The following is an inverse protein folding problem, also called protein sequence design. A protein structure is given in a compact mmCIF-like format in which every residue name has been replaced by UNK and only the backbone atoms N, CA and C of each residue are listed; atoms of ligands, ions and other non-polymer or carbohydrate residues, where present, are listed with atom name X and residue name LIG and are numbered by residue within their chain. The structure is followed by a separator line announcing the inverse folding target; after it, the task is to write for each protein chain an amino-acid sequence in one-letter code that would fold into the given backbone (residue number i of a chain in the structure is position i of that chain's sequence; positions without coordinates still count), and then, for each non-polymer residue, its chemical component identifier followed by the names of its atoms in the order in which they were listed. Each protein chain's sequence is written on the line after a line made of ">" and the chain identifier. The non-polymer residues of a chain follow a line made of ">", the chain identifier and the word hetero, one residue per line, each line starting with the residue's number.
data_IF_001174884479
#
_entry.id   IF_001174884479
#
_cell.length_a   1.000
_cell.length_b   1.000
_cell.length_c   1.000
_cell.angle_alpha   90.00
_cell.angle_beta   90.00
_cell.angle_gamma   90.00
#
_symmetry.space_group_name_H-M   'P 1'
#
loop_
_entity.id
_entity.type
_entity.pdbx_description
1 polymer ?
#
# COMPACT_ATOMS: atom_id res chain seq x y z
N UNK A 1 12.71 -31.72 8.58
CA UNK A 1 14.82 -31.53 9.25
C UNK A 1 14.61 -30.71 10.81
N UNK A 2 14.30 -29.82 10.85
CA UNK A 2 14.23 -28.52 11.90
C UNK A 2 13.90 -28.87 13.11
N UNK A 3 12.89 -30.21 13.19
CA UNK A 3 12.25 -30.42 14.64
C UNK A 3 13.16 -32.06 14.81
N UNK A 4 14.04 -32.37 14.47
CA UNK A 4 15.11 -33.67 14.74
C UNK A 4 15.95 -33.04 15.95
N UNK A 5 16.16 -33.77 16.74
CA UNK A 5 17.43 -33.31 17.47
C UNK A 5 18.64 -33.75 17.15
N UNK A 6 19.47 -32.59 16.85
CA UNK A 6 20.29 -33.57 16.14
C UNK A 6 21.99 -33.01 17.28
N UNK A 7 22.73 -33.95 16.94
CA UNK A 7 24.14 -33.73 17.73
C UNK A 7 25.13 -33.33 17.17
N UNK A 8 24.99 -33.79 15.97
CA UNK A 8 26.31 -32.83 14.92
C UNK A 8 26.01 -32.27 13.51
N UNK A 9 25.37 -31.04 13.59
CA UNK A 9 25.02 -30.22 12.59
C UNK A 9 25.50 -30.85 11.14
N UNK A 10 27.11 -31.01 10.52
CA UNK A 10 27.51 -31.33 9.61
C UNK A 10 27.45 -33.11 9.08
N UNK A 11 27.10 -33.60 9.53
CA UNK A 11 26.57 -34.89 9.93
C UNK A 11 25.31 -35.31 9.50
N UNK A 12 24.23 -34.53 10.59
CA UNK A 12 22.80 -35.00 10.64
C UNK A 12 21.94 -33.93 10.03
N UNK A 13 22.73 -32.48 9.71
CA UNK A 13 21.67 -31.77 8.63
C UNK A 13 22.76 -31.51 7.13
N UNK A 14 23.99 -31.88 7.42
CA UNK A 14 24.71 -31.27 5.65
C UNK A 14 24.93 -32.17 4.84
N UNK A 15 25.42 -33.10 5.38
CA UNK A 15 25.57 -34.52 4.31
C UNK A 15 24.80 -35.46 4.45
N UNK A 16 23.01 -35.44 4.28
CA UNK A 16 22.31 -36.60 3.97
C UNK A 16 21.50 -36.73 2.76
N UNK A 17 20.77 -37.34 3.12
CA UNK A 17 19.65 -37.32 1.81
C UNK A 17 18.22 -36.94 2.22
N UNK A 18 18.00 -35.30 2.31
CA UNK A 18 17.06 -34.52 3.19
C UNK A 18 15.36 -35.63 2.91
N UNK A 19 15.56 -36.16 1.19
CA UNK A 19 13.93 -36.41 1.39
C UNK A 19 13.80 -37.91 1.84
N UNK A 20 14.79 -38.65 1.93
CA UNK A 20 15.11 -39.87 2.51
C UNK A 20 14.72 -39.76 3.74
N UNK A 21 15.60 -39.59 4.30
CA UNK A 21 15.20 -38.76 5.82
C UNK A 21 14.08 -38.71 6.58
N UNK A 22 13.71 -37.54 5.76
CA UNK A 22 12.29 -36.75 5.89
C UNK A 22 11.35 -37.56 5.91
N UNK A 23 10.92 -38.65 5.22
CA UNK A 23 9.82 -39.53 5.15
C UNK A 23 10.82 -40.74 6.28
N UNK A 24 11.50 -41.13 6.54
CA UNK A 24 11.54 -42.05 7.80
C UNK A 24 11.58 -41.38 9.45
N UNK A 25 11.47 -39.94 9.04
CA UNK A 25 10.97 -39.33 10.33
C UNK A 25 10.09 -38.24 10.60
N UNK A 26 9.06 -38.85 9.62
CA UNK A 26 8.14 -37.39 8.87
C UNK A 26 6.69 -37.40 10.06
N UNK A 27 6.47 -38.45 10.52
CA UNK A 27 5.87 -38.80 11.77
C UNK A 27 6.34 -37.96 13.29
N UNK A 28 7.21 -37.91 13.39
CA UNK A 28 7.97 -37.43 14.15
C UNK A 28 8.26 -35.90 14.44
N UNK A 29 8.29 -35.45 13.35
CA UNK A 29 8.78 -33.75 12.95
C UNK A 29 7.06 -33.54 13.14
N UNK A 30 6.30 -34.17 12.31
CA UNK A 30 4.85 -33.77 12.65
C UNK A 30 4.71 -33.27 14.33
N UNK A 31 4.42 -34.71 15.05
CA UNK A 31 4.33 -34.53 16.31
C UNK A 31 4.98 -33.31 16.74
N UNK A 32 6.09 -33.35 16.91
CA UNK A 32 7.03 -31.99 17.42
C UNK A 32 6.54 -30.49 16.90
N UNK A 33 6.20 -30.61 15.36
CA UNK A 33 5.21 -29.19 14.71
C UNK A 33 4.03 -28.87 15.87
N UNK A 34 3.37 -29.71 16.07
CA UNK A 34 2.28 -29.80 16.67
C UNK A 34 2.09 -29.05 17.86
N UNK A 35 3.25 -28.90 18.53
CA UNK A 35 3.86 -28.22 20.10
C UNK A 35 4.02 -27.03 19.94
N UNK A 36 4.56 -26.75 18.82
CA UNK A 36 4.94 -25.40 18.53
C UNK A 36 4.10 -24.38 17.39
N UNK A 37 3.22 -25.00 16.96
CA UNK A 37 2.01 -24.15 16.15
C UNK A 37 0.93 -24.54 16.23
N UNK A 38 0.41 -23.44 16.80
CA UNK A 38 -0.71 -23.11 17.08
C UNK A 38 -2.00 -23.62 16.14
N UNK A 39 -3.02 -24.21 16.56
CA UNK A 39 -4.34 -25.20 15.64
C UNK A 39 -4.75 -24.37 14.68
N UNK A 40 -4.77 -22.71 14.85
CA UNK A 40 -5.41 -22.06 13.46
C UNK A 40 -4.42 -21.78 11.83
N UNK A 41 -3.31 -22.13 12.25
CA UNK A 41 -2.52 -22.50 11.08
C UNK A 41 -2.87 -23.30 10.38
N UNK A 42 -2.99 -25.12 11.09
CA UNK A 42 -3.55 -25.47 10.64
C UNK A 42 -4.82 -26.04 8.71
N UNK A 43 -5.67 -25.31 9.03
CA UNK A 43 -6.46 -24.58 8.11
C UNK A 43 -6.15 -24.00 6.69
N UNK A 44 -4.78 -23.46 7.46
CA UNK A 44 -4.09 -22.19 6.76
C UNK A 44 -3.22 -23.26 5.57
N UNK A 45 -2.91 -24.14 6.28
CA UNK A 45 -1.95 -25.50 5.74
C UNK A 45 -2.71 -26.38 5.04
N UNK A 46 -3.61 -26.84 5.06
CA UNK A 46 -4.14 -27.60 4.48
C UNK A 46 -4.71 -27.03 3.00
N UNK A 47 -5.21 -25.98 3.19
CA UNK A 47 -5.73 -25.25 1.89
C UNK A 47 -4.32 -24.61 0.73
N UNK A 48 -3.43 -24.20 1.91
CA UNK A 48 -1.88 -24.90 0.86
C UNK A 48 -1.50 -26.25 0.18
N UNK A 49 -1.57 -27.31 0.79
CA UNK A 49 -1.44 -28.30 0.71
C UNK A 49 -2.09 -29.47 -0.56
N UNK A 50 -3.52 -28.52 -0.76
CA UNK A 50 -4.14 -29.21 -1.41
C UNK A 50 -3.96 -28.19 -2.96
N UNK A 51 -3.24 -27.07 -3.11
CA UNK A 51 -2.88 -26.05 -4.17
C UNK A 51 -1.42 -26.19 -4.45
N UNK A 52 -0.52 -26.53 -3.67
CA UNK A 52 0.64 -27.05 -4.09
C UNK A 52 1.33 -28.77 -4.68
N UNK A 53 0.48 -29.40 -4.76
CA UNK A 53 0.48 -30.47 -5.76
C UNK A 53 0.37 -30.69 -6.95
N UNK A 54 -0.15 -29.47 -7.77
CA UNK A 54 -0.19 -28.78 -8.84
C UNK A 54 0.48 -28.39 -9.63
N UNK A 55 1.73 -28.29 -9.12
CA UNK A 55 3.03 -28.01 -9.75
C UNK A 55 4.46 -27.62 -9.14
N UNK A 56 4.83 -29.02 -9.68
CA UNK A 56 6.59 -29.24 -9.23
C UNK A 56 6.77 -28.72 -10.82
N UNK A 57 8.17 -27.56 -10.50
CA UNK A 57 9.66 -28.12 -10.49
C UNK A 57 10.13 -26.80 -11.08
N UNK A 58 11.44 -26.23 -10.28
CA UNK A 58 12.75 -25.83 -11.08
C UNK A 58 13.43 -24.97 -9.87
N UNK A 59 14.40 -26.16 -9.46
CA UNK A 59 15.85 -25.40 -8.06
C UNK A 59 16.13 -23.75 -8.90
N UNK A 60 16.16 -23.01 -7.59
CA UNK A 60 17.85 -21.96 -7.75
C UNK A 60 18.58 -21.87 -6.59
N UNK A 61 19.90 -21.89 -6.75
CA UNK A 61 20.84 -22.27 -5.95
C UNK A 61 21.60 -20.81 -5.83
N UNK A 62 21.47 -20.55 -4.72
CA UNK A 62 21.76 -19.16 -3.89
C UNK A 62 23.55 -19.32 -3.46
N UNK A 63 24.71 -18.48 -3.76
CA UNK A 63 25.65 -18.78 -3.02
C UNK A 63 26.44 -17.11 -3.73
N UNK A 64 26.61 -16.66 -1.85
CA UNK A 64 27.20 -15.54 -1.60
C UNK A 64 26.90 -14.32 -1.86
N UNK A 65 27.92 -13.66 -0.91
CA UNK A 65 28.65 -12.28 -0.51
C UNK A 65 27.45 -11.38 0.15
N UNK A 66 28.24 -11.53 1.29
CA UNK A 66 28.48 -10.48 2.25
C UNK A 66 28.03 -8.94 2.63
N UNK A 67 27.56 -8.64 3.71
CA UNK A 67 26.85 -7.29 4.47
C UNK A 67 27.66 -6.07 4.04
N UNK A 68 27.06 -5.32 3.25
CA UNK A 68 27.74 -3.64 3.33
C UNK A 68 26.68 -2.92 4.00
N UNK A 69 26.90 -1.96 4.53
CA UNK A 69 26.00 -0.94 5.28
C UNK A 69 26.02 0.16 4.77
N UNK A 70 24.51 0.85 4.13
CA UNK A 70 24.10 1.52 3.31
C UNK A 70 23.28 2.59 4.34
N UNK A 71 24.09 3.82 4.67
CA UNK A 71 23.54 4.84 4.91
C UNK A 71 23.07 5.70 3.93
N UNK A 72 21.72 5.42 3.50
CA UNK A 72 21.57 6.46 2.37
C UNK A 72 19.92 6.84 2.90
N UNK A 73 20.02 7.86 3.87
CA UNK A 73 18.33 8.20 3.84
C UNK A 73 18.32 9.51 3.86
N UNK A 74 19.46 10.24 2.56
CA UNK A 74 18.97 11.51 2.21
C UNK A 74 18.94 11.60 0.43
N UNK A 75 18.11 11.58 0.30
CA UNK A 75 17.87 12.67 -1.51
C UNK A 75 17.06 13.49 -1.23
N UNK A 76 17.64 14.35 -1.08
CA UNK A 76 17.12 15.98 -1.48
C UNK A 76 16.60 15.47 -2.79
N UNK A 77 15.11 15.99 -2.95
CA UNK A 77 14.46 16.12 -3.52
C UNK A 77 14.59 16.71 -4.57
N UNK A 78 14.91 16.21 -5.81
CA UNK A 78 14.80 16.88 -7.40
C UNK A 78 12.89 16.97 -7.44
N UNK A 79 12.88 18.52 -7.81
CA UNK A 79 11.93 17.98 -8.32
C UNK A 79 11.68 17.81 -9.64
N UNK A 80 11.94 16.36 -9.90
CA UNK A 80 11.45 16.10 -11.03
C UNK A 80 9.49 16.18 -11.55
N UNK A 81 9.22 17.09 -12.49
CA UNK A 81 8.05 17.70 -12.99
C UNK A 81 6.90 16.75 -12.49
N UNK A 82 6.74 16.76 -11.56
CA UNK A 82 5.42 16.75 -10.91
C UNK A 82 3.97 17.96 -10.50
N UNK A 83 4.50 19.15 -11.15
CA UNK A 83 3.37 19.63 -11.03
C UNK A 83 2.15 19.72 -11.24
N UNK A 84 1.73 18.44 -11.63
CA UNK A 84 0.42 18.23 -11.58
C UNK A 84 -0.83 17.76 -10.72
N UNK A 85 -0.06 17.30 -9.23
CA UNK A 85 -0.69 16.58 -8.41
C UNK A 85 -1.31 17.51 -7.71
N UNK A 86 -0.83 18.44 -7.26
CA UNK A 86 -1.03 19.75 -6.13
C UNK A 86 -2.25 20.54 -6.31
N UNK A 87 -2.55 20.89 -7.92
CA UNK A 87 -3.78 21.25 -8.57
C UNK A 87 -5.16 20.75 -8.08
N UNK A 88 -4.95 19.53 -8.32
CA UNK A 88 -6.11 18.48 -8.20
C UNK A 88 -6.71 18.63 -6.53
N UNK A 89 -5.34 18.36 -5.78
CA UNK A 89 -6.05 18.48 -4.18
C UNK A 89 -6.27 19.45 -3.91
N UNK A 90 -5.95 21.03 -4.55
CA UNK A 90 -6.68 22.06 -3.88
C UNK A 90 -8.01 22.81 -4.80
N UNK A 91 -8.35 21.48 -5.41
CA UNK A 91 -9.70 21.73 -6.09
C UNK A 91 -10.02 22.87 -7.17
N UNK A 92 -8.53 23.47 -7.64
CA UNK A 92 -8.55 24.57 -8.70
C UNK A 92 -8.71 23.12 -10.41
N UNK A 93 -9.84 23.75 -10.83
CA UNK A 93 -10.39 22.91 -12.00
C UNK A 93 -10.25 23.69 -12.90
N UNK A 94 -8.48 24.21 -13.20
CA UNK A 94 -8.60 25.47 -14.44
C UNK A 94 -8.62 24.28 -15.51
N UNK A 95 -9.35 24.68 -16.62
CA UNK A 95 -9.60 24.70 -17.93
C UNK A 95 -8.47 24.74 -18.86
N UNK A 96 -7.15 24.35 -18.43
CA UNK A 96 -5.93 23.89 -19.21
C UNK A 96 -6.26 22.88 -19.78
N UNK A 97 -6.25 22.53 -20.75
CA UNK A 97 -5.99 21.38 -21.58
C UNK A 97 -5.61 19.94 -20.85
N UNK A 98 -6.20 19.24 -20.18
CA UNK A 98 -5.96 18.10 -18.97
C UNK A 98 -4.62 17.72 -19.53
N UNK A 99 -3.64 17.60 -20.07
CA UNK A 99 -2.76 16.19 -20.47
C UNK A 99 -2.87 15.56 -19.01
N UNK A 100 -3.53 14.31 -19.15
CA UNK A 100 -3.56 13.45 -18.34
C UNK A 100 -2.66 12.58 -18.36
N UNK A 101 -1.23 13.23 -17.44
CA UNK A 101 0.30 12.12 -17.27
C UNK A 101 -0.02 11.18 -16.64
N UNK A 102 -0.61 9.28 -17.05
CA UNK A 102 -0.39 8.68 -16.53
C UNK A 102 0.47 8.40 -16.64
N UNK A 103 1.32 7.93 -15.47
CA UNK A 103 2.86 7.61 -15.42
C UNK A 103 2.93 6.25 -15.75
N UNK A 104 4.13 6.20 -16.91
CA UNK A 104 4.23 4.92 -17.52
C UNK A 104 4.42 3.99 -16.33
N UNK A 105 4.27 2.86 -15.96
CA UNK A 105 4.90 1.78 -15.22
C UNK A 105 6.70 1.89 -15.22
N UNK A 106 7.00 2.52 -14.24
CA UNK A 106 8.35 2.31 -13.91
C UNK A 106 8.98 0.83 -12.93
N UNK A 107 9.61 0.06 -14.49
CA UNK A 107 10.58 -1.21 -13.44
C UNK A 107 11.41 -0.55 -12.88
N UNK A 108 11.36 -0.83 -11.78
CA UNK A 108 12.74 -0.73 -10.95
C UNK A 108 14.37 -1.89 -11.49
N UNK A 109 15.38 -1.54 -11.28
CA UNK A 109 16.90 -2.09 -11.83
C UNK A 109 16.43 -3.77 -11.39
N UNK A 110 16.58 -4.53 -11.76
CA UNK A 110 16.70 -6.11 -11.35
C UNK A 110 17.75 -6.34 -10.09
N UNK A 111 18.44 -5.74 -10.26
CA UNK A 111 19.62 -5.70 -8.41
C UNK A 111 18.58 -5.34 -7.09
N UNK A 112 17.60 -3.99 -7.74
CA UNK A 112 16.68 -3.85 -6.70
C UNK A 112 15.19 -4.65 -6.53
N UNK A 113 15.22 -4.96 -7.57
CA UNK A 113 14.23 -6.02 -7.58
C UNK A 113 14.43 -6.95 -6.63
N UNK A 114 15.73 -7.85 -6.67
CA UNK A 114 15.97 -8.61 -6.40
C UNK A 114 16.13 -8.63 -4.67
N UNK A 115 16.78 -7.84 -4.15
CA UNK A 115 16.76 -7.11 -2.82
C UNK A 115 15.52 -6.80 -2.21
N UNK A 116 14.94 -6.33 -3.02
CA UNK A 116 13.34 -6.00 -1.93
C UNK A 116 12.15 -7.26 -2.51
N UNK A 117 12.67 -8.07 -3.21
CA UNK A 117 11.94 -9.75 -3.09
C UNK A 117 12.75 -10.63 -1.79
N UNK A 118 14.31 -10.07 -1.25
CA UNK A 118 14.99 -11.11 -0.37
C UNK A 118 14.64 -10.51 0.54
N UNK A 119 14.16 -8.86 0.50
CA UNK A 119 14.02 -8.48 1.99
C UNK A 119 12.44 -8.75 2.72
N UNK A 120 11.90 -9.65 2.11
CA UNK A 120 10.08 -10.24 2.28
C UNK A 120 10.37 -11.17 3.45
N UNK A 121 9.49 -10.58 4.78
CA UNK A 121 9.42 -12.21 5.41
C UNK A 121 8.16 -13.77 4.34
N UNK A 122 8.26 -14.63 5.46
CA UNK A 122 7.73 -15.83 4.06
C UNK A 122 6.58 -15.72 3.92
N UNK A 123 5.79 -14.59 5.09
CA UNK A 123 4.35 -14.70 4.50
C UNK A 123 4.00 -13.70 3.41
N UNK A 124 4.91 -12.67 3.71
CA UNK A 124 5.14 -11.94 1.95
C UNK A 124 5.36 -12.24 0.79
N UNK A 125 6.38 -13.31 0.86
CA UNK A 125 6.92 -13.94 -0.11
C UNK A 125 6.03 -14.85 -0.89
N UNK A 126 5.32 -15.50 0.12
CA UNK A 126 4.21 -16.78 -0.38
C UNK A 126 2.99 -16.16 -0.72
N UNK A 127 2.49 -14.50 -0.17
CA UNK A 127 1.68 -13.91 -0.89
C UNK A 127 1.68 -13.51 -2.13
N UNK A 128 3.09 -12.60 -2.25
CA UNK A 128 3.77 -12.61 -4.06
C UNK A 128 3.62 -13.73 -4.97
N UNK A 129 4.20 -14.79 -4.46
CA UNK A 129 4.08 -16.06 -5.34
C UNK A 129 2.37 -16.44 -5.32
N UNK A 130 1.64 -16.85 -4.22
CA UNK A 130 0.08 -16.95 -4.97
C UNK A 130 -0.24 -15.70 -5.77
N UNK A 131 0.02 -14.27 -5.76
CA UNK A 131 -0.72 -13.22 -6.36
C UNK A 131 -0.12 -13.59 -8.12
N UNK A 132 0.73 -14.05 -8.32
CA UNK A 132 1.65 -14.38 -9.09
C UNK A 132 1.39 -15.57 -9.67
N UNK A 133 1.08 -16.62 -9.17
CA UNK A 133 0.31 -17.58 -9.73
C UNK A 133 -1.26 -17.54 -10.49
N UNK A 134 -2.51 -16.73 -9.47
CA UNK A 134 -3.05 -16.18 -9.78
C UNK A 134 -3.35 -15.49 -11.72
N UNK A 135 -2.27 -14.40 -11.38
CA UNK A 135 -2.04 -14.28 -12.45
C UNK A 135 -1.49 -14.48 -13.95
N UNK A 136 -1.42 -16.18 -13.43
CA UNK A 136 -0.04 -16.76 -14.74
C UNK A 136 -1.35 -17.80 -14.92
N UNK A 137 -1.53 -18.26 -14.06
CA UNK A 137 -2.57 -19.85 -14.78
C UNK A 137 -4.26 -19.59 -14.20
N UNK A 138 -4.76 -18.17 -14.30
CA UNK A 138 -5.86 -18.03 -14.10
C UNK A 138 -6.51 -16.60 -14.42
N UNK A 139 -7.37 -16.66 -15.59
CA UNK A 139 -8.05 -15.23 -15.94
C UNK A 139 -9.22 -14.81 -15.20
N UNK A 140 -9.41 -15.83 -14.05
CA UNK A 140 -10.27 -15.27 -12.85
C UNK A 140 -9.85 -13.81 -12.45
N UNK A 141 -10.90 -12.91 -11.97
CA UNK A 141 -11.16 -11.61 -11.40
C UNK A 141 -10.25 -12.81 -10.10
N UNK A 142 -9.89 -11.77 -8.82
CA UNK A 142 -9.26 -11.64 -7.24
C UNK A 142 -9.45 -10.05 -6.84
N UNK A 143 -10.28 -10.21 -5.62
CA UNK A 143 -10.17 -9.61 -4.79
C UNK A 143 -9.35 -9.61 -3.13
N UNK A 144 -8.26 -8.94 -2.77
CA UNK A 144 -7.54 -9.38 -1.78
C UNK A 144 -7.44 -8.23 -0.91
N UNK A 145 -7.17 -8.24 0.23
CA UNK A 145 -7.72 -7.01 1.43
C UNK A 145 -6.05 -7.34 2.31
N UNK A 146 -5.18 -6.77 2.17
CA UNK A 146 -4.22 -6.85 2.91
C UNK A 146 -4.06 -5.69 4.36
N UNK A 147 -4.62 -6.23 5.23
CA UNK A 147 -4.68 -6.11 6.47
C UNK A 147 -3.26 -6.05 7.13
N UNK A 148 -2.97 -4.98 7.88
CA UNK A 148 -1.97 -5.11 9.08
C UNK A 148 -2.02 -3.92 10.12
N UNK A 149 -0.80 -4.03 11.09
CA UNK A 149 -0.90 -2.57 11.79
C UNK A 149 0.33 -1.81 11.18
N UNK A 150 0.97 -1.03 11.98
CA UNK A 150 1.70 -0.17 11.25
C UNK A 150 3.22 -0.43 11.78
N UNK A 151 4.39 -0.60 10.26
CA UNK A 151 5.23 -1.25 10.23
C UNK A 151 5.58 -2.51 10.06
N UNK A 152 4.49 -3.18 9.91
CA UNK A 152 4.30 -4.37 8.95
C UNK A 152 4.89 -4.27 7.92
N UNK A 153 4.88 -3.63 6.73
CA UNK A 153 5.84 -3.82 5.93
C UNK A 153 4.36 -4.12 4.92
N UNK A 154 3.50 -3.35 4.76
CA UNK A 154 2.50 -3.40 3.76
C UNK A 154 2.86 -2.62 2.54
N UNK A 155 3.52 -1.74 2.62
CA UNK A 155 3.80 -0.57 1.52
C UNK A 155 4.79 -1.59 0.35
N UNK A 156 5.90 -2.66 1.28
CA UNK A 156 6.83 -3.17 0.88
C UNK A 156 6.48 -4.50 0.29
N UNK A 157 5.20 -5.15 0.83
CA UNK A 157 4.32 -6.22 -0.34
C UNK A 157 3.96 -5.91 -1.25
N UNK A 158 3.30 -4.55 -0.95
CA UNK A 158 2.43 -3.96 -2.39
C UNK A 158 3.49 -3.71 -3.43
N UNK A 159 4.57 -3.02 -3.16
CA UNK A 159 5.85 -2.81 -4.14
C UNK A 159 6.65 -4.09 -4.83
N UNK A 160 6.53 -5.12 -4.03
CA UNK A 160 6.78 -6.59 -4.40
C UNK A 160 5.96 -6.73 -5.63
N UNK A 161 5.33 -7.20 -5.10
CA UNK A 161 3.79 -7.44 -6.04
C UNK A 161 3.68 -7.04 -7.69
N UNK A 162 3.56 -5.70 -7.28
CA UNK A 162 3.43 -4.33 -8.53
C UNK A 162 4.82 -4.85 -9.71
N UNK A 163 5.73 -4.82 -9.32
CA UNK A 163 6.87 -4.95 -9.07
C UNK A 163 7.04 -6.55 -10.41
N UNK A 164 6.59 -7.46 -9.31
CA UNK A 164 6.49 -9.01 -9.91
C UNK A 164 5.53 -9.40 -11.42
N UNK A 165 4.44 -8.58 -11.09
CA UNK A 165 3.25 -8.66 -11.90
C UNK A 165 4.12 -7.71 -13.59
N UNK A 166 4.32 -6.38 -13.06
CA UNK A 166 5.05 -5.52 -13.89
C UNK A 166 6.08 -6.48 -14.98
N UNK A 167 6.63 -7.30 -14.35
CA UNK A 167 8.05 -7.96 -14.99
C UNK A 167 7.59 -8.55 -15.97
N UNK A 168 6.19 -9.41 -15.39
CA UNK A 168 5.98 -10.35 -15.86
C UNK A 168 5.24 -10.35 -17.16
N UNK A 169 4.23 -9.20 -17.38
CA UNK A 169 3.56 -8.56 -18.38
C UNK A 169 4.58 -8.16 -19.15
N UNK A 170 5.44 -7.45 -19.32
CA UNK A 170 6.52 -6.64 -19.68
C UNK A 170 7.45 -8.06 -20.41
N UNK A 171 7.33 -9.38 -19.28
CA UNK A 171 8.23 -10.13 -20.27
C UNK A 171 7.84 -11.25 -21.64
N UNK A 172 6.25 -10.39 -21.73
CA UNK A 172 5.76 -11.48 -22.61
C UNK A 172 5.46 -11.01 -24.07
N UNK A 173 5.85 -11.61 -25.20
CA UNK A 173 5.93 -11.39 -26.39
C UNK A 173 4.84 -10.69 -27.21
N UNK A 174 5.57 -9.47 -27.45
CA UNK A 174 4.27 -8.80 -27.62
C UNK A 174 4.10 -7.54 -27.09
N UNK A 175 3.97 -7.51 -26.15
CA UNK A 175 3.81 -6.65 -24.50
C UNK A 175 5.03 -5.18 -25.08
N UNK A 176 3.74 -4.28 -25.12
CA UNK A 176 4.43 -2.72 -25.53
C UNK A 176 4.59 -2.12 -23.64
N UNK A 177 6.14 -1.81 -23.46
CA UNK A 177 5.97 -1.66 -21.85
C UNK A 177 5.42 -0.47 -21.84
N UNK A 178 4.70 0.58 -22.60
CA UNK A 178 3.98 1.90 -22.32
C UNK A 178 2.26 1.56 -21.81
N UNK A 179 2.03 0.20 -22.29
CA UNK A 179 0.79 -0.61 -21.99
C UNK A 179 0.59 -0.43 -20.41
N UNK A 180 -0.61 -0.16 -20.20
CA UNK A 180 -0.95 0.08 -18.47
C UNK A 180 -1.80 -1.35 -18.40
N UNK A 181 -0.92 -2.47 -17.66
CA UNK A 181 -1.39 -3.74 -17.45
C UNK A 181 -1.30 -3.59 -15.77
N UNK A 182 -0.75 -2.94 -15.22
CA UNK A 182 -0.71 -3.11 -13.79
C UNK A 182 -0.64 -1.51 -13.14
N UNK A 183 -1.69 -1.07 -11.89
CA UNK A 183 -1.54 -0.09 -11.72
C UNK A 183 -1.90 -0.23 -9.90
N UNK A 184 -0.42 1.40 -9.61
CA UNK A 184 -0.73 0.90 -7.80
C UNK A 184 -0.67 2.73 -7.58
N UNK A 185 -2.02 2.83 -6.73
CA UNK A 185 -2.63 4.53 -6.36
C UNK A 185 -2.74 4.56 -4.80
N UNK A 186 -3.42 5.40 -4.30
CA UNK A 186 -3.74 5.66 -3.40
C UNK A 186 -4.43 7.07 -3.04
N UNK A 187 -5.67 7.34 -2.07
CA UNK A 187 -6.49 8.57 -1.43
C UNK A 187 -5.10 9.90 -1.60
N UNK A 188 -4.36 9.83 -0.91
CA UNK A 188 -3.76 11.34 -0.97
C UNK A 188 -1.90 11.44 -1.58
N UNK A 189 -1.89 12.61 -2.15
CA UNK A 189 -0.72 12.90 -2.74
C UNK A 189 0.96 12.24 -2.83
N UNK A 190 0.43 12.36 -1.18
CA UNK A 190 1.74 12.10 -0.17
C UNK A 190 1.97 10.56 -0.19
N UNK A 191 1.03 9.63 0.01
CA UNK A 191 0.79 8.01 -0.15
C UNK A 191 1.34 7.64 -1.34
N UNK A 192 0.61 8.19 -2.46
CA UNK A 192 0.91 8.02 -3.99
C UNK A 192 2.25 8.30 -4.11
N UNK A 193 2.91 9.17 -3.95
CA UNK A 193 4.00 9.32 -4.05
C UNK A 193 5.44 8.56 -3.57
N UNK A 194 5.26 7.84 -2.07
CA UNK A 194 5.59 6.87 -1.29
C UNK A 194 5.76 5.53 -1.90
N UNK A 195 4.87 5.40 -2.50
CA UNK A 195 4.59 4.52 -3.35
C UNK A 195 4.78 4.36 -4.69
N UNK A 196 5.49 5.26 -5.45
CA UNK A 196 6.18 5.71 -6.82
C UNK A 196 4.07 5.36 -7.84
N UNK A 197 3.60 5.76 -6.96
CA UNK A 197 1.86 5.93 -7.93
C UNK A 197 1.30 7.04 -8.08
N UNK A 198 0.20 6.92 -8.41
CA UNK A 198 -0.42 7.98 -8.41
C UNK A 198 -1.65 8.17 -7.51
N UNK A 199 -2.56 9.26 -7.32
CA UNK A 199 -3.69 9.83 -6.33
C UNK A 199 -4.90 8.90 -7.78
N UNK A 200 -5.89 8.06 -6.90
CA UNK A 200 -7.19 7.35 -7.42
C UNK A 200 -7.82 8.94 -7.90
N UNK A 201 -7.60 10.11 -7.79
CA UNK A 201 -8.47 10.84 -8.08
C UNK A 201 -7.76 11.24 -9.72
N UNK A 202 -6.73 11.47 -9.72
CA UNK A 202 -5.94 11.54 -10.84
C UNK A 202 -5.66 10.49 -12.01
N UNK A 203 -5.73 8.96 -11.55
CA UNK A 203 -5.85 7.95 -12.22
C UNK A 203 -7.00 7.53 -12.64
N UNK A 204 -7.90 7.82 -11.81
CA UNK A 204 -9.75 7.25 -12.62
C UNK A 204 -10.79 8.84 -12.79
N UNK A 205 -9.24 9.99 -13.25
CA UNK A 205 -10.24 11.20 -13.39
C UNK A 205 -11.80 11.28 -12.40
N UNK A 206 -11.82 11.24 -10.91
CA UNK A 206 -12.83 11.12 -10.02
C UNK A 206 -12.91 12.38 -9.78
N UNK A 207 -14.11 13.04 -9.76
CA UNK A 207 -14.69 14.55 -8.95
C UNK A 207 -13.79 14.51 -7.55
N UNK A 208 -12.88 15.65 -7.30
CA UNK A 208 -12.53 16.46 -5.91
C UNK A 208 -13.80 16.74 -5.17
N UNK A 209 -14.66 17.14 -5.99
CA UNK A 209 -16.04 17.87 -5.06
C UNK A 209 -16.22 16.27 -4.55
N UNK A 210 -16.58 16.25 -3.28
CA UNK A 210 -17.51 15.14 -2.65
C UNK A 210 -19.19 15.86 -2.35
N UNK A 211 -19.25 16.79 -2.60
CA UNK A 211 -20.79 17.04 -2.72
C UNK A 211 -21.36 17.02 -4.07
N UNK A 212 -20.99 16.36 -4.61
CA UNK A 212 -22.10 15.63 -5.31
C UNK A 212 -21.84 13.67 -5.22
N UNK A 213 -22.64 13.22 -4.89
CA UNK A 213 -22.78 11.96 -4.09
C UNK A 213 -23.00 11.27 -6.04
N UNK A 214 -23.33 12.17 -6.94
CA UNK A 214 -23.10 10.95 -8.65
C UNK A 214 -21.68 11.57 -9.22
N UNK A 215 -21.32 10.10 -9.82
CA UNK A 215 -20.46 10.54 -10.35
C UNK A 215 -20.74 10.95 -11.86
N UNK A 216 -19.78 12.20 -11.65
CA UNK A 216 -19.95 12.75 -13.27
C UNK A 216 -20.02 12.20 -14.49
N UNK A 217 -20.47 12.06 -15.29
CA UNK A 217 -20.44 11.55 -16.81
C UNK A 217 -19.02 12.09 -17.14
N UNK A 218 -18.02 11.35 -17.41
CA UNK A 218 -16.66 12.08 -18.21
C UNK A 218 -17.42 12.56 -19.64
N UNK A 219 -16.57 13.61 -19.82
CA UNK A 219 -16.76 13.71 -21.73
C UNK A 219 -16.10 12.93 -22.15
N UNK A 220 -16.95 13.15 -23.02
CA UNK A 220 -16.67 11.65 -24.34
C UNK A 220 -15.04 11.39 -24.49
N UNK A 221 -14.33 12.64 -24.55
CA UNK A 221 -12.97 12.94 -25.23
C UNK A 221 -11.96 12.47 -24.30
N UNK A 222 -12.62 12.97 -23.00
CA UNK A 222 -11.76 12.25 -22.05
C UNK A 222 -11.72 10.55 -21.61
N UNK A 223 -13.04 10.50 -21.63
CA UNK A 223 -13.82 8.83 -21.29
C UNK A 223 -12.75 7.83 -22.59
N UNK A 224 -12.60 8.16 -23.23
CA UNK A 224 -12.38 7.73 -24.61
C UNK A 224 -10.42 7.46 -24.56
N UNK A 225 -10.13 8.66 -24.25
CA UNK A 225 -8.94 8.53 -23.65
C UNK A 225 -8.00 7.69 -22.61
N UNK A 226 -8.93 7.78 -21.64
CA UNK A 226 -8.90 6.59 -20.38
C UNK A 226 -9.09 5.40 -20.83
N UNK A 227 -10.16 5.19 -21.15
CA UNK A 227 -10.50 3.82 -22.00
C UNK A 227 -9.42 3.31 -22.86
N UNK A 228 -8.96 3.80 -23.69
CA UNK A 228 -7.95 3.58 -24.77
C UNK A 228 -6.51 3.11 -23.63
N UNK A 229 -6.27 3.95 -22.93
CA UNK A 229 -5.01 3.80 -21.79
C UNK A 229 -5.35 3.03 -20.98
N UNK A 230 -6.53 2.85 -20.59
CA UNK A 230 -6.55 1.64 -19.62
C UNK A 230 -7.52 0.31 -19.94
N UNK A 231 -7.24 0.26 -21.19
CA UNK A 231 -8.17 -1.21 -21.76
C UNK A 231 -7.56 -2.27 -21.60
N UNK A 232 -6.23 -2.46 -21.02
CA UNK A 232 -4.97 -3.44 -20.82
C UNK A 232 -5.18 -3.66 -19.35
N UNK A 233 -5.40 -2.93 -18.41
CA UNK A 233 -5.37 -3.09 -16.92
C UNK A 233 -6.22 -4.09 -16.76
N UNK A 234 -5.19 -5.15 -15.88
CA UNK A 234 -5.72 -6.30 -15.13
C UNK A 234 -5.64 -5.94 -13.78
N UNK A 235 -4.24 -5.54 -13.22
CA UNK A 235 -4.30 -5.11 -11.56
C UNK A 235 -4.66 -4.00 -11.24
N UNK A 236 -5.30 -3.58 -10.67
CA UNK A 236 -5.09 -2.37 -9.78
C UNK A 236 -5.20 -2.49 -8.42
N UNK A 237 -4.21 -1.66 -7.82
CA UNK A 237 -3.23 -1.60 -6.05
C UNK A 237 -3.70 -0.59 -5.75
N UNK A 238 -4.44 -0.74 -4.62
CA UNK A 238 -4.84 1.04 -3.68
C UNK A 238 -4.10 0.90 -2.76
N UNK A 239 -3.38 1.05 -2.14
CA UNK A 239 -2.75 1.78 -0.87
C UNK A 239 -3.25 2.85 0.19
N UNK A 240 -3.36 2.86 1.35
CA UNK A 240 -4.28 3.16 2.37
C UNK A 240 -5.40 3.25 2.58
N UNK A 241 -6.01 2.23 2.04
CA UNK A 241 -7.29 2.19 2.24
C UNK A 241 -8.31 2.80 3.21
N UNK A 242 -7.53 2.64 4.23
CA UNK A 242 -8.32 3.43 5.30
C UNK A 242 -8.90 4.81 5.21
N UNK A 243 -8.39 5.76 4.35
CA UNK A 243 -8.15 7.36 4.25
C UNK A 243 -9.89 6.61 3.09
N UNK A 244 -9.74 5.59 1.99
CA UNK A 244 -11.25 5.69 1.16
C UNK A 244 -12.25 5.37 1.74
N UNK A 245 -13.25 6.54 1.35
CA UNK A 245 -14.43 6.47 1.92
C UNK A 245 -15.49 5.96 1.02
N UNK A 246 -16.65 5.22 1.79
CA UNK A 246 -17.49 4.25 0.60
C UNK A 246 -17.94 4.98 -0.45
N UNK A 247 -18.29 6.19 -0.51
CA UNK A 247 -19.12 6.82 -2.07
C UNK A 247 -17.59 6.74 -2.53
N UNK A 248 -16.27 7.08 -2.50
CA UNK A 248 -14.87 6.91 -2.87
C UNK A 248 -14.78 5.87 -3.68
N UNK A 249 -15.32 4.50 -2.78
CA UNK A 249 -15.11 3.24 -3.56
C UNK A 249 -16.08 3.20 -4.64
N UNK A 250 -17.18 3.27 -4.38
CA UNK A 250 -18.33 2.96 -5.16
C UNK A 250 -18.07 3.61 -6.44
N UNK A 251 -17.47 4.85 -6.42
CA UNK A 251 -17.26 6.10 -7.82
C UNK A 251 -15.67 5.10 -8.56
N UNK A 252 -15.51 4.45 -7.94
CA UNK A 252 -13.59 3.61 -8.25
C UNK A 252 -14.46 2.43 -9.27
N UNK A 253 -15.19 1.65 -8.74
CA UNK A 253 -15.95 0.36 -9.44
C UNK A 253 -17.03 0.39 -10.58
N UNK A 254 -17.82 2.14 -10.33
CA UNK A 254 -18.47 2.74 -11.42
C UNK A 254 -17.89 2.77 -12.58
N UNK A 255 -16.60 3.76 -11.97
CA UNK A 255 -15.73 4.34 -13.34
C UNK A 255 -14.94 3.59 -13.85
N UNK A 256 -14.33 2.47 -13.36
CA UNK A 256 -14.03 1.10 -14.09
C UNK A 256 -14.88 0.35 -14.86
N UNK A 257 -15.89 -0.14 -14.35
CA UNK A 257 -17.12 -0.53 -14.95
C UNK A 257 -17.04 0.34 -16.38
N UNK A 258 -17.43 1.41 -16.49
CA UNK A 258 -17.63 2.37 -17.41
C UNK A 258 -16.35 2.35 -18.58
N UNK A 259 -15.09 2.30 -17.72
CA UNK A 259 -13.77 2.23 -18.96
C UNK A 259 -13.53 1.10 -19.28
N UNK A 260 -13.54 0.09 -18.72
CA UNK A 260 -13.76 -1.28 -19.14
C UNK A 260 -15.09 -1.60 -20.11
N UNK A 261 -16.10 -1.05 -20.29
CA UNK A 261 -17.48 -1.52 -20.73
C UNK A 261 -17.62 -2.98 -19.92
N UNK A 262 -17.70 -2.91 -19.13
CA UNK A 262 -18.05 -4.50 -18.53
C UNK A 262 -19.16 -3.76 -17.10
N UNK A 263 -19.88 -5.15 -17.09
CA UNK A 263 -20.91 -4.51 -15.47
C UNK A 263 -19.83 -5.73 -14.37
N UNK A 264 -19.42 -6.46 -14.61
CA UNK A 264 -18.34 -7.12 -13.49
C UNK A 264 -17.90 -6.32 -12.62
N UNK A 265 -18.37 -6.40 -11.43
CA UNK A 265 -17.27 -5.71 -9.83
C UNK A 265 -15.86 -5.53 -10.67
N UNK A 266 -15.66 -4.11 -10.48
CA UNK A 266 -14.42 -3.04 -10.98
C UNK A 266 -14.14 -3.13 -12.50
N UNK A 267 -15.18 -3.54 -13.52
CA UNK A 267 -14.88 -3.71 -14.58
C UNK A 267 -14.09 -4.93 -15.22
N UNK A 268 -14.44 -6.07 -14.13
CA UNK A 268 -13.29 -7.25 -14.65
C UNK A 268 -11.67 -7.34 -14.19
N UNK A 269 -11.27 -5.92 -13.46
CA UNK A 269 -10.26 -6.02 -13.08
C UNK A 269 -9.67 -6.42 -11.80
N UNK A 270 -8.83 -7.07 -10.98
CA UNK A 270 -8.31 -7.66 -10.38
C UNK A 270 -8.05 -7.04 -9.43
N UNK A 271 -8.48 -6.59 -7.94
CA UNK A 271 -8.20 -5.16 -7.02
C UNK A 271 -7.24 -5.92 -5.73
N UNK A 272 -6.52 -5.06 -5.39
CA UNK A 272 -5.40 -5.45 -4.42
C UNK A 272 -5.91 -4.12 -3.49
N UNK A 273 -6.42 -4.07 -2.35
CA UNK A 273 -6.37 -3.35 -1.16
C UNK A 273 -5.36 -3.22 -0.18
N UNK A 274 -5.16 -2.48 0.42
CA UNK A 274 -3.99 -2.34 1.26
C UNK A 274 -4.25 -1.18 2.19
N UNK A 275 -4.55 -1.22 3.87
CA UNK A 275 -4.53 -0.55 5.05
C UNK A 275 -4.16 -1.22 6.50
N UNK A 276 -4.93 -0.57 7.40
CA UNK A 276 -4.62 -0.28 8.47
C UNK A 276 -6.34 0.34 8.94
N UNK A 277 -6.77 -0.73 9.87
CA UNK A 277 -8.36 -0.07 10.56
C UNK A 277 -8.15 0.96 11.87
N UNK A 278 -6.84 0.61 12.43
CA UNK A 278 -6.66 1.42 13.38
C UNK A 278 -5.76 2.81 12.67
N UNK A 279 -5.54 2.88 11.31
CA UNK A 279 -5.42 4.08 11.08
C UNK A 279 -6.73 5.00 10.72
N UNK A 280 -6.01 6.53 9.94
CA UNK A 280 -6.83 7.74 9.96
C UNK A 280 -8.48 7.19 9.07
N UNK A 281 -9.24 7.37 9.39
CA UNK A 281 -10.49 7.40 8.81
C UNK A 281 -10.34 7.86 7.54
N UNK A 282 -11.88 8.32 6.68
CA UNK A 282 -11.73 8.91 5.47
C UNK A 282 -12.25 9.91 6.34
N UNK A 283 -11.87 11.31 5.69
CA UNK A 283 -12.52 12.31 6.17
C UNK A 283 -14.03 13.12 5.48
N UNK A 284 -15.18 13.26 6.51
CA UNK A 284 -16.57 13.57 5.86
C UNK A 284 -16.92 12.09 4.52
N UNK A 285 -16.67 11.09 4.59
CA UNK A 285 -17.65 10.08 4.33
C UNK A 285 -17.31 8.68 5.23
N UNK A 286 -18.43 7.37 5.20
CA UNK A 286 -18.24 6.41 6.05
C UNK A 286 -17.21 5.43 5.65
N UNK A 287 -17.33 4.68 6.37
CA UNK A 287 -16.25 3.49 6.33
C UNK A 287 -16.47 2.52 5.75
N UNK A 288 -15.44 1.86 4.92
CA UNK A 288 -15.77 0.93 3.91
C UNK A 288 -16.07 -0.22 4.55
N UNK A 289 -15.36 -0.44 5.45
CA UNK A 289 -15.18 -2.00 6.27
C UNK A 289 -16.24 -2.32 7.53
N UNK A 290 -17.15 -0.74 7.55
CA UNK A 290 -18.21 -0.66 9.42
C UNK A 290 -19.15 -1.85 9.28
N UNK A 291 -18.55 -3.10 10.05
CA UNK A 291 -19.10 -4.45 10.61
C UNK A 291 -20.10 -3.39 11.86
N UNK A 292 -21.17 -3.28 11.08
CA UNK A 292 -22.12 -2.60 11.99
C UNK A 292 -23.00 -3.75 12.93
N UNK A 293 -22.47 -3.74 14.69
CA UNK A 293 -22.84 -4.48 15.39
C UNK A 293 -24.62 -4.42 15.27
N UNK A 294 -25.47 -3.93 14.94
CA UNK A 294 -27.06 -3.56 14.35
C UNK A 294 -27.30 -4.03 14.01
N UNK A 295 -28.95 -4.89 14.11
CA UNK A 295 -29.12 -6.07 13.51
C UNK A 295 -30.34 -4.82 12.74
N UNK A 296 -29.58 -3.89 11.65
CA UNK A 296 -30.33 -3.29 10.63
C UNK A 296 -29.22 -3.32 9.59
N UNK A 297 -28.83 -5.02 9.12
CA UNK A 297 -27.95 -5.88 7.90
C UNK A 297 -28.87 -5.22 6.71
N UNK A 298 -29.17 -3.94 6.24
CA UNK A 298 -29.53 -3.67 4.82
C UNK A 298 -28.35 -2.86 4.49
N UNK A 299 -27.41 -2.88 5.25
CA UNK A 299 -25.82 -1.38 4.79
C UNK A 299 -24.65 -2.64 4.64
N UNK A 300 -25.04 -3.78 4.00
CA UNK A 300 -23.37 -4.60 3.43
C UNK A 300 -22.67 -3.88 2.20
N UNK A 301 -21.59 -3.46 2.54
CA UNK A 301 -20.88 -3.27 1.00
C UNK A 301 -21.15 -4.48 0.43
N UNK A 302 -21.64 -4.01 -0.61
CA UNK A 302 -21.70 -5.45 -1.63
C UNK A 302 -20.18 -5.70 -2.41
N UNK A 303 -19.38 -4.61 -2.15
CA UNK A 303 -18.07 -4.78 -3.11
C UNK A 303 -17.28 -4.99 -1.62
N UNK A 304 -17.37 -4.76 -0.76
CA UNK A 304 -16.81 -5.22 0.76
C UNK A 304 -16.30 -6.98 0.91
N UNK A 305 -17.67 -7.38 0.65
CA UNK A 305 -17.91 -8.70 0.67
C UNK A 305 -17.12 -9.81 -0.34
N UNK A 306 -16.44 -8.91 -1.59
CA UNK A 306 -15.52 -9.90 -2.39
C UNK A 306 -14.34 -9.90 -2.19
N UNK A 307 -14.23 -9.21 -0.85
CA UNK A 307 -12.38 -9.23 -0.66
C UNK A 307 -11.84 -10.37 -0.07
N UNK A 308 -10.97 -11.30 -0.29
CA UNK A 308 -10.43 -12.22 1.05
C UNK A 308 -9.69 -11.26 1.36
N UNK A 309 -9.44 -11.71 2.74
CA UNK A 309 -8.41 -11.00 4.11
C UNK A 309 -7.09 -11.71 4.44
N UNK A 310 -6.19 -11.02 4.22
CA UNK A 310 -4.50 -11.54 4.29
C UNK A 310 -4.04 -10.37 5.00
N UNK A 311 -3.82 -11.04 7.05
CA UNK A 311 -3.16 -10.36 7.71
C UNK A 311 -1.61 -10.42 7.62
N UNK A 312 -1.35 -9.45 7.73
CA UNK A 312 0.11 -9.13 7.97
C UNK A 312 0.26 -9.12 10.17
N UNK A 313 1.04 -10.04 10.43
CA UNK A 313 0.99 -9.76 11.48
C UNK A 313 2.54 -9.50 12.39
N UNK A 314 3.27 -10.01 11.27
CA UNK A 314 5.22 -9.43 11.88
C UNK A 314 5.15 -8.54 11.74
N UNK A 315 6.42 -7.53 13.00
CA UNK A 315 6.42 -5.90 12.93
C UNK A 315 7.71 -6.03 12.20
N UNK A 316 8.33 -5.17 11.05
CA UNK A 316 9.49 -5.20 10.35
C UNK A 316 10.29 -3.82 10.19
N UNK A 317 9.52 -2.90 11.06
CA UNK A 317 10.03 -1.43 11.02
C UNK A 317 10.56 -1.33 12.53
N UNK A 318 10.44 -1.95 13.65
CA UNK A 318 10.62 -1.63 14.71
C UNK A 318 11.03 -3.03 15.35
N UNK A 319 11.74 -3.90 14.67
CA UNK A 319 12.71 -5.42 14.86
C UNK A 319 13.31 -5.23 16.34
N UNK A 320 14.13 -3.99 16.33
CA UNK A 320 15.30 -4.05 17.32
C UNK A 320 14.76 -3.39 18.80
N UNK A 321 13.12 -2.86 18.94
CA UNK A 321 12.81 -2.36 19.59
C UNK A 321 11.66 -2.96 20.13
N UNK A 322 11.20 -4.69 20.51
CA UNK A 322 10.13 -5.16 20.83
C UNK A 322 8.94 -4.59 21.92
N UNK A 323 9.76 -3.56 22.42
CA UNK A 323 9.47 -2.88 23.79
C UNK A 323 8.69 -1.87 23.51
N UNK A 324 9.19 -0.97 22.48
CA UNK A 324 8.44 -0.18 21.66
C UNK A 324 7.17 -0.25 20.74
N UNK A 325 7.62 -1.20 19.73
CA UNK A 325 6.78 -2.00 19.32
C UNK A 325 5.06 -2.57 19.37
N UNK A 326 5.44 -3.55 21.06
CA UNK A 326 4.82 -3.98 21.77
C UNK A 326 3.56 -2.52 22.17
N UNK A 327 4.40 -1.23 22.66
CA UNK A 327 3.28 -0.74 23.28
C UNK A 327 2.77 0.60 21.93
N UNK A 328 3.17 0.48 21.34
CA UNK A 328 2.41 1.08 19.49
C UNK A 328 1.64 0.27 18.99
N UNK A 329 1.69 -1.31 18.79
CA UNK A 329 0.51 -1.97 18.82
C UNK A 329 -0.40 -1.81 20.05
N UNK A 330 -0.67 -1.70 21.24
CA UNK A 330 -1.32 -1.23 22.05
C UNK A 330 -2.28 -0.28 22.31
N UNK A 331 -1.45 0.74 21.77
CA UNK A 331 -1.66 2.45 21.68
C UNK A 331 -2.98 2.28 20.40
N UNK A 332 -2.62 1.71 19.28
CA UNK A 332 -3.60 1.64 18.05
C UNK A 332 -4.81 0.63 18.39
N UNK A 333 -4.74 -0.48 19.59
CA UNK A 333 -5.69 -1.17 19.95
C UNK A 333 -6.86 -0.49 21.13
N UNK A 334 -5.84 0.83 21.19
CA UNK A 334 -6.58 1.46 22.67
C UNK A 334 -6.35 0.69 24.16
N UNK A 335 -5.45 -0.05 24.15
CA UNK A 335 -5.21 -1.37 25.03
C UNK A 335 -3.62 -1.28 26.09
N UNK A 336 -3.72 0.35 26.14
CA UNK A 336 -2.38 0.61 26.42
C UNK A 336 -2.14 0.07 28.33
N UNK A 337 -0.79 -0.28 28.40
CA UNK A 337 -0.68 -0.28 30.11
C UNK A 337 0.21 0.56 30.53
N UNK A 338 0.22 0.28 32.13
CA UNK A 338 0.79 1.78 32.45
C UNK A 338 2.79 1.61 32.29
N UNK A 339 2.57 0.41 32.11
CA UNK A 339 4.06 0.49 31.29
C UNK A 339 4.39 1.67 30.04
N UNK A 340 3.80 0.84 29.01
CA UNK A 340 3.48 1.66 27.85
C UNK A 340 3.51 3.14 28.03
N UNK A 341 2.53 3.50 28.77
CA UNK A 341 2.77 5.15 29.19
C UNK A 341 3.63 5.91 29.85
N UNK A 342 4.23 5.04 31.12
CA UNK A 342 5.57 5.45 31.23
C UNK A 342 6.63 5.21 30.16
N UNK A 343 6.66 4.22 29.78
CA UNK A 343 7.57 4.08 28.62
C UNK A 343 7.45 5.68 27.17
N UNK A 344 6.36 6.12 26.90
CA UNK A 344 6.47 7.05 26.19
C UNK A 344 6.39 8.42 26.61
N UNK A 345 6.05 8.39 28.31
CA UNK A 345 6.73 9.89 28.79
C UNK A 345 7.81 10.19 28.95
N UNK A 346 8.68 8.46 29.15
CA UNK A 346 10.14 9.45 29.32
C UNK A 346 10.89 9.49 27.97
N UNK A 347 9.81 9.59 26.75
CA UNK A 347 10.60 10.17 25.62
C UNK A 347 9.71 11.74 25.43
N UNK A 348 9.20 12.43 26.43
CA UNK A 348 8.98 13.34 26.60
C UNK A 348 10.05 14.63 26.89
N UNK A 349 10.17 15.74 25.74
CA UNK A 349 11.64 16.23 25.94
C UNK A 349 11.10 17.96 26.36
N UNK A 350 12.21 18.25 26.98
CA UNK A 350 11.82 19.77 27.34
C UNK A 350 11.81 20.66 26.11
N UNK A 351 11.05 21.96 25.85
CA UNK A 351 11.54 23.04 24.79
C UNK A 351 12.75 23.52 24.71
N UNK A 352 13.84 23.49 25.78
CA UNK A 352 15.14 23.82 25.50
C UNK A 352 16.10 22.73 24.51
N UNK A 353 15.67 21.52 24.93
CA UNK A 353 16.44 20.26 23.99
C UNK A 353 15.92 20.08 22.46
N UNK A 354 14.20 20.75 22.53
CA UNK A 354 14.08 20.63 21.03
C UNK A 354 13.91 21.20 20.50
N UNK A 355 15.19 22.56 20.57
CA UNK A 355 16.21 23.33 19.54
C UNK A 355 17.39 22.72 19.22
N UNK A 356 17.81 21.75 20.31
CA UNK A 356 19.39 20.68 19.57
C UNK A 356 18.77 19.81 18.41
N UNK A 357 17.68 19.80 18.30
CA UNK A 357 17.20 18.89 17.10
C UNK A 357 16.87 19.58 16.03
N UNK A 358 17.65 20.62 15.31
CA UNK A 358 17.23 21.64 14.52
C UNK A 358 16.71 20.88 13.29
N UNK A 359 17.14 19.29 12.75
CA UNK A 359 16.81 18.84 11.51
C UNK A 359 15.85 17.68 11.59
N UNK A 360 15.19 17.61 13.06
CA UNK A 360 14.16 16.59 13.09
C UNK A 360 12.62 16.93 12.55
N UNK A 361 12.15 15.80 11.69
CA UNK A 361 10.74 16.56 11.08
C UNK A 361 9.65 16.67 12.34
N UNK A 362 9.18 17.73 12.43
CA UNK A 362 8.17 18.08 13.40
C UNK A 362 6.53 17.32 12.52
N UNK A 363 5.66 17.14 13.78
CA UNK A 363 4.10 16.33 13.18
C UNK A 363 3.49 16.87 14.43
N UNK A 364 2.01 18.02 13.95
CA UNK A 364 1.41 18.59 14.38
C UNK A 364 0.06 18.22 14.13
N UNK A 365 -0.70 18.02 15.21
CA UNK A 365 -2.43 18.17 15.40
C UNK A 365 -3.01 18.77 13.99
N UNK A 366 -2.66 19.77 14.12
CA UNK A 366 -3.33 20.91 12.86
C UNK A 366 -2.64 21.93 11.96
N UNK A 367 -2.78 22.27 10.64
CA UNK A 367 -2.29 23.20 9.72
C UNK A 367 -1.71 24.42 10.44
N UNK A 368 -2.92 25.05 10.56
CA UNK A 368 -2.40 26.11 11.81
C UNK A 368 -1.09 25.87 12.41
N UNK A 369 -1.06 24.99 13.19
CA UNK A 369 0.21 24.90 14.16
C UNK A 369 1.87 24.15 13.21
N UNK A 370 1.58 23.78 12.24
CA UNK A 370 2.55 23.22 10.98
C UNK A 370 2.78 24.76 10.64
N UNK A 371 2.14 25.35 10.33
CA UNK A 371 2.05 26.66 9.34
C UNK A 371 2.45 28.22 10.25
N UNK A 372 2.54 27.59 11.73
CA UNK A 372 2.98 29.03 12.48
C UNK A 372 4.36 28.77 12.84
N UNK A 373 4.78 27.43 12.96
CA UNK A 373 6.50 26.24 13.39
C UNK A 373 6.77 26.67 11.75
N UNK A 374 6.37 26.35 10.81
CA UNK A 374 7.23 26.66 9.27
C UNK A 374 7.50 27.98 9.76
N UNK A 375 6.69 29.39 9.84
CA UNK A 375 7.49 30.70 9.37
C UNK A 375 8.13 30.97 10.52
N UNK A 376 8.04 30.32 11.93
CA UNK A 376 9.08 30.62 12.97
C UNK A 376 10.78 30.47 11.85
N UNK A 377 10.31 29.45 11.31
CA UNK A 377 11.44 28.49 11.15
C UNK A 377 12.27 29.42 9.87
N UNK A 378 11.43 29.45 9.21
CA UNK A 378 11.91 30.14 7.45
C UNK A 378 12.35 31.48 8.07
N UNK A 379 11.66 32.23 9.12
CA UNK A 379 12.10 33.55 9.36
C UNK A 379 13.65 33.76 10.26
N UNK A 380 14.06 32.10 11.22
CA UNK A 380 15.11 32.76 11.56
C UNK A 380 15.95 32.50 10.75
N UNK A 381 15.69 32.00 9.07
CA UNK A 381 17.02 31.01 8.09
C UNK A 381 17.42 32.94 8.13
N UNK A 382 18.50 32.99 8.00
CA UNK A 382 19.43 33.87 7.53
C UNK A 382 19.71 34.16 5.78
N UNK A 383 18.98 33.10 5.23
CA UNK A 383 18.75 33.31 3.54
C UNK A 383 18.16 34.27 2.99
N UNK A 384 18.53 34.63 1.82
CA UNK A 384 17.96 34.71 0.84
C UNK A 384 16.43 33.91 0.05
N UNK A 385 15.37 34.39 0.18
CA UNK A 385 13.89 34.07 0.21
C UNK A 385 13.22 33.83 -0.87
N UNK A 386 12.84 33.58 -1.56
CA UNK A 386 11.48 33.65 -2.67
C UNK A 386 10.28 33.60 -2.39
N UNK A 387 9.35 34.49 -2.60
CA UNK A 387 8.52 34.81 -2.55
C UNK A 387 7.33 34.82 -3.66
N UNK A 388 6.52 33.62 -3.92
CA UNK A 388 5.48 33.09 -4.88
C UNK A 388 4.17 33.10 -4.33
N UNK A 389 3.24 34.83 -5.07
CA UNK A 389 2.15 35.01 -4.85
C UNK A 389 0.99 34.37 -5.92
N UNK A 390 -0.21 33.70 -5.31
CA UNK A 390 -0.73 33.11 -5.92
C UNK A 390 -1.71 34.31 -6.27
N UNK A 391 -2.73 34.06 -7.41
CA UNK A 391 -3.28 34.87 -8.21
C UNK A 391 -4.60 33.81 -8.31
N UNK A 392 -5.03 34.26 -7.53
CA UNK A 392 -7.23 33.87 -7.64
C UNK A 392 -7.61 34.21 -8.67
N UNK A 393 -8.62 33.49 -9.17
CA UNK A 393 -9.90 34.48 -10.28
C UNK A 393 -11.31 33.08 -9.93
N UNK A 394 -11.93 34.03 -9.39
CA UNK A 394 -13.27 33.16 -9.64
C UNK A 394 -14.04 32.98 -10.92
N UNK A 395 -14.22 31.94 -11.50
CA UNK A 395 -14.76 31.50 -12.81
C UNK A 395 -16.57 31.07 -12.34
N UNK A 396 -17.61 31.42 -12.82
CA UNK A 396 -18.91 31.33 -12.54
C UNK A 396 -20.05 32.53 -12.01
N UNK A 397 -20.71 32.14 -12.28
CA UNK A 397 -21.96 32.87 -11.67
C UNK A 397 -22.23 32.91 -10.38
N UNK A 398 -21.35 32.94 -9.57
CA UNK A 398 -21.51 33.27 -8.25
C UNK A 398 -22.31 34.66 -7.88
N UNK A 399 -22.87 34.95 -6.85
CA UNK A 399 -23.51 35.86 -6.09
C UNK A 399 -22.52 37.01 -5.61
N UNK A 400 -22.75 37.87 -5.99
CA UNK A 400 -21.88 39.05 -5.94
C UNK A 400 -21.16 39.20 -4.77
N UNK A 401 -21.72 38.71 -3.64
CA UNK A 401 -20.98 38.26 -2.05
C UNK A 401 -20.03 37.75 -1.66
N UNK A 402 -19.81 36.88 -2.99
CA UNK A 402 -18.81 35.54 -3.05
C UNK A 402 -17.67 35.89 -3.48
N UNK A 403 -17.88 36.86 -4.83
CA UNK A 403 -16.50 37.71 -5.51
C UNK A 403 -15.75 38.74 -4.44
N UNK A 404 -16.73 39.28 -3.88
CA UNK A 404 -16.27 40.34 -2.81
C UNK A 404 -15.30 40.08 -1.70
N UNK A 405 -15.00 38.53 -1.05
CA UNK A 405 -14.14 37.93 0.00
C UNK A 405 -13.07 37.06 -0.85
N UNK A 406 -12.54 37.48 -1.74
CA UNK A 406 -11.18 36.85 -2.85
C UNK A 406 -10.94 37.92 -3.53
#
# INVERSE_FOLDING_TARGET
>A
MLFLPWSNEEEDLIHIIHEETFELYKDLIRQKKSEYVHREANEFEKAFEEHTERGNDDDIDDKNIEYDQDKNEFLIYETGNNEGDIFVEMGINIRTEKVEHFNVPKMIPDADYQRLIRSLNNNQRKYTLNVMNLIKDSDKQFFHFINGGAGVGKSTLIKAVYQSVLRFYNSLPGSNPETIRTAICAPTGKAAALIDGMTLHSFLSLPVNQCKHKLVKLDSGISNRIGVKLKDLQLLIIDEISMVGFTMFQQVDARLQQIMKSREPFGGVSVIVSGDFNQLRPVDDKYIFQFSNSYNALVDNPLSSLFELFELTEIMRQKDDKIFAIALSNIAKGMMTLEDINLLKLRIVSNENLEIMGDAIRVFRSNAEVDAYNTKVLTSLNTEGATANAYDFCVGDGQASIKEKY
#
